data_IF_686777771440
#
_entry.id   IF_686777771440
#
_cell.length_a   1.000
_cell.length_b   1.000
_cell.length_c   1.000
_cell.angle_alpha   90.00
_cell.angle_beta   90.00
_cell.angle_gamma   90.00
#
_symmetry.space_group_name_H-M   'P 1'
#
loop_
_entity.id
_entity.type
_entity.pdbx_description
1 polymer ?
#
# COMPACT_ATOMS: atom_id res chain seq x y z
N UNK A 1 28.22 -66.39 23.22
CA UNK A 1 28.60 -64.57 23.29
C UNK A 1 27.08 -64.09 23.40
N UNK A 2 27.14 -63.44 24.16
CA UNK A 2 25.63 -62.98 25.33
C UNK A 2 25.01 -62.13 24.83
N UNK A 3 23.82 -62.18 24.02
CA UNK A 3 22.69 -61.15 24.14
C UNK A 3 22.18 -60.88 25.37
N UNK A 4 22.15 -59.20 25.71
CA UNK A 4 21.74 -59.08 27.00
C UNK A 4 20.30 -58.64 26.75
N UNK A 5 19.40 -59.21 27.54
CA UNK A 5 18.57 -58.95 27.73
C UNK A 5 18.43 -58.03 29.11
N UNK A 6 17.20 -56.95 29.83
CA UNK A 6 16.60 -56.40 30.62
C UNK A 6 15.03 -56.29 30.49
N UNK A 7 14.11 -56.02 30.72
CA UNK A 7 13.38 -56.19 32.14
C UNK A 7 13.68 -55.05 32.98
N UNK A 8 12.55 -54.49 33.33
CA UNK A 8 11.09 -54.61 34.74
C UNK A 8 10.54 -53.32 34.44
N UNK A 9 9.29 -53.10 35.04
CA UNK A 9 8.52 -53.83 35.61
C UNK A 9 6.78 -53.49 36.37
N UNK A 10 5.95 -53.45 36.52
CA UNK A 10 4.41 -52.36 36.92
C UNK A 10 4.77 -52.55 38.33
N UNK A 11 3.67 -51.60 38.74
CA UNK A 11 3.62 -51.33 39.61
C UNK A 11 2.27 -50.51 40.16
N UNK A 12 0.76 -51.13 39.94
CA UNK A 12 -0.39 -50.42 40.56
C UNK A 12 -0.42 -50.55 42.01
N UNK A 13 -0.90 -49.32 42.41
CA UNK A 13 -1.07 -49.47 44.08
C UNK A 13 -2.42 -48.36 44.03
N UNK A 14 -3.57 -49.41 44.51
CA UNK A 14 -5.14 -48.81 45.06
C UNK A 14 -4.11 -47.90 46.42
N UNK A 15 -5.76 -47.48 46.73
CA UNK A 15 -5.64 -46.64 48.40
C UNK A 15 -6.19 -45.12 48.20
N UNK A 16 -7.42 -44.92 48.83
CA UNK A 16 -8.07 -43.69 48.86
C UNK A 16 -7.86 -42.97 50.12
N UNK A 17 -8.13 -42.12 50.59
CA UNK A 17 -9.16 -41.68 52.08
C UNK A 17 -9.73 -39.88 51.32
N UNK A 18 -10.69 -40.12 51.63
CA UNK A 18 -11.80 -38.30 51.39
C UNK A 18 -11.09 -37.62 52.52
N UNK A 19 -10.88 -36.29 52.39
CA UNK A 19 -12.09 -35.13 53.36
C UNK A 19 -11.97 -33.89 52.67
N UNK A 20 -12.79 -33.19 52.76
CA UNK A 20 -13.06 -31.96 51.97
C UNK A 20 -12.01 -30.61 52.02
N UNK A 21 -11.74 -29.88 51.22
CA UNK A 21 -12.56 -28.50 51.21
C UNK A 21 -11.73 -27.28 50.10
N UNK A 22 -12.88 -26.80 49.31
CA UNK A 22 -12.50 -25.11 49.03
C UNK A 22 -11.60 -24.75 47.65
N UNK A 23 -12.10 -23.98 46.83
CA UNK A 23 -11.65 -23.40 45.73
C UNK A 23 -10.88 -24.26 44.52
N UNK A 24 -10.89 -23.66 43.27
CA UNK A 24 -10.64 -22.50 42.76
C UNK A 24 -11.67 -22.74 41.58
N UNK A 25 -12.56 -21.51 41.17
CA UNK A 25 -13.08 -21.28 40.25
C UNK A 25 -12.12 -21.08 38.74
N UNK A 26 -12.47 -21.47 37.81
CA UNK A 26 -11.23 -21.90 36.99
C UNK A 26 -11.51 -20.22 36.01
N UNK A 27 -10.76 -19.48 36.13
CA UNK A 27 -11.04 -18.36 35.52
C UNK A 27 -10.20 -18.70 34.23
N UNK A 28 -11.06 -18.38 33.18
CA UNK A 28 -10.96 -18.70 32.02
C UNK A 28 -9.95 -17.11 31.66
N UNK A 29 -8.69 -17.40 30.86
CA UNK A 29 -7.87 -17.01 30.63
C UNK A 29 -8.58 -15.69 29.87
N UNK A 30 -8.49 -14.17 30.84
CA UNK A 30 -9.17 -13.29 29.90
C UNK A 30 -8.21 -12.66 28.78
N UNK A 31 -8.66 -12.76 27.48
CA UNK A 31 -8.39 -12.69 26.10
C UNK A 31 -8.08 -11.03 26.79
N UNK A 32 -6.67 -11.19 26.16
CA UNK A 32 -5.55 -10.11 26.60
C UNK A 32 -6.19 -8.91 25.62
N UNK A 33 -5.69 -7.80 25.59
CA UNK A 33 -6.73 -7.07 24.54
C UNK A 33 -5.59 -6.75 23.89
N UNK A 34 -5.65 -7.33 22.23
CA UNK A 34 -4.42 -7.05 21.09
C UNK A 34 -4.86 -5.43 21.20
N UNK A 35 -4.22 -4.71 21.82
CA UNK A 35 -3.78 -3.42 21.73
C UNK A 35 -2.59 -3.63 21.08
N UNK A 36 -2.09 -4.24 20.18
CA UNK A 36 -0.86 -4.42 19.26
C UNK A 36 -0.96 -2.81 18.71
N UNK A 37 0.33 -1.74 19.31
CA UNK A 37 0.77 -0.43 19.28
C UNK A 37 1.48 -1.05 18.15
N UNK A 38 1.01 -0.59 16.46
CA UNK A 38 1.41 -0.78 15.34
C UNK A 38 2.63 0.11 15.77
N UNK A 39 3.71 0.37 16.14
CA UNK A 39 4.92 0.79 15.60
C UNK A 39 4.73 1.09 13.70
N UNK A 40 4.05 1.55 13.48
CA UNK A 40 3.69 1.56 12.28
C UNK A 40 4.80 1.45 11.18
N UNK A 41 5.26 0.09 10.18
CA UNK A 41 5.95 -0.16 9.80
C UNK A 41 6.15 0.90 8.25
N UNK A 42 7.37 1.67 8.63
CA UNK A 42 7.70 2.67 7.50
C UNK A 42 7.71 1.96 5.88
N UNK A 43 6.99 2.96 4.89
CA UNK A 43 6.69 2.04 3.66
C UNK A 43 8.49 3.23 3.28
N UNK A 44 8.99 2.13 2.27
CA UNK A 44 10.70 1.74 1.32
C UNK A 44 10.75 3.67 1.68
N UNK A 45 9.88 4.08 1.04
CA UNK A 45 10.64 5.57 1.14
C UNK A 45 9.78 6.57 1.88
N UNK A 46 9.16 6.45 2.73
CA UNK A 46 8.93 7.28 4.24
C UNK A 46 6.83 6.75 4.05
N UNK A 47 6.77 7.79 4.87
CA UNK A 47 5.30 7.58 5.32
C UNK A 47 4.96 5.70 5.91
N UNK A 48 3.64 6.07 6.02
CA UNK A 48 3.55 4.61 7.16
C UNK A 48 2.65 3.45 6.02
N UNK A 49 2.98 2.38 6.64
CA UNK A 49 2.65 0.84 5.76
C UNK A 49 0.87 1.12 5.56
N UNK A 50 0.41 0.52 5.12
CA UNK A 50 -0.76 0.15 4.77
C UNK A 50 -1.00 -1.61 4.92
N UNK A 51 -1.97 -2.01 5.68
CA UNK A 51 -1.60 -3.34 5.60
C UNK A 51 -3.22 -3.79 5.47
N UNK A 52 -4.21 -3.14 5.06
CA UNK A 52 -5.66 -3.30 4.87
C UNK A 52 -5.75 -3.80 3.24
N UNK A 53 -7.39 -4.17 3.25
CA UNK A 53 -7.71 -4.39 1.43
C UNK A 53 -7.43 -3.25 0.58
N UNK A 54 -7.12 -3.61 -0.68
CA UNK A 54 -6.85 -2.56 -1.50
C UNK A 54 -8.29 -1.80 -1.80
N UNK A 55 -8.25 -1.12 -2.12
CA UNK A 55 -9.17 0.07 -2.55
C UNK A 55 -9.49 -0.29 -4.02
N UNK A 56 -9.86 -1.57 -4.18
CA UNK A 56 -10.36 -2.04 -5.83
C UNK A 56 -10.74 -1.11 -6.75
N UNK A 57 -12.03 -0.34 -6.44
CA UNK A 57 -13.00 0.54 -7.02
C UNK A 57 -12.44 1.89 -7.24
N UNK A 58 -11.41 2.46 -6.45
CA UNK A 58 -11.07 3.63 -6.53
C UNK A 58 -9.53 3.03 -7.81
N UNK A 59 -8.84 2.07 -7.60
CA UNK A 59 -7.90 1.43 -8.91
C UNK A 59 -8.56 1.30 -10.43
N UNK A 60 -9.72 0.58 -10.06
CA UNK A 60 -10.30 0.60 -11.37
C UNK A 60 -10.65 1.78 -12.02
N UNK A 61 -11.45 2.88 -11.06
CA UNK A 61 -11.65 4.10 -11.90
C UNK A 61 -10.30 5.13 -12.33
N UNK A 62 -8.99 4.98 -11.05
CA UNK A 62 -8.07 5.62 -12.02
C UNK A 62 -7.45 5.06 -13.41
N UNK A 63 -7.51 3.61 -13.38
CA UNK A 63 -6.77 2.45 -14.83
C UNK A 63 -8.03 2.97 -15.65
N UNK A 64 -9.61 3.02 -15.47
CA UNK A 64 -9.99 3.99 -16.88
C UNK A 64 -10.13 4.85 -16.64
N UNK A 65 -9.44 6.24 -16.33
CA UNK A 65 -9.23 7.98 -16.40
C UNK A 65 -7.83 7.08 -17.05
N UNK A 66 -7.11 6.56 -17.19
CA UNK A 66 -5.97 6.17 -17.85
C UNK A 66 -5.54 5.45 -19.21
N UNK A 67 -6.87 5.15 -20.27
CA UNK A 67 -7.58 4.17 -21.01
C UNK A 67 -7.52 3.40 -21.02
N UNK A 68 -7.66 2.46 -19.47
CA UNK A 68 -7.89 1.16 -19.49
C UNK A 68 -6.91 0.10 -19.22
N UNK A 69 -7.24 -0.87 -18.86
CA UNK A 69 -5.93 -2.06 -18.09
C UNK A 69 -4.78 -1.74 -19.59
N UNK A 70 -5.78 -2.72 -20.77
CA UNK A 70 -4.35 -2.59 -21.84
C UNK A 70 -4.02 -1.26 -22.63
N UNK A 71 -4.41 -0.02 -21.93
CA UNK A 71 -3.91 0.87 -23.09
C UNK A 71 -3.40 2.12 -21.84
N UNK A 72 -3.35 1.43 -20.44
CA UNK A 72 -3.22 2.31 -19.22
C UNK A 72 -1.60 3.67 -19.58
N UNK A 73 -2.18 4.66 -19.11
CA UNK A 73 -1.38 5.99 -19.47
C UNK A 73 -1.48 6.61 -18.33
N UNK A 74 -0.27 7.24 -17.36
CA UNK A 74 -0.37 7.94 -16.23
C UNK A 74 -0.80 9.64 -16.61
N UNK A 75 -0.45 9.88 -18.00
CA UNK A 75 -0.43 11.18 -18.41
C UNK A 75 -1.94 11.55 -19.00
N UNK A 76 -2.26 10.46 -19.38
CA UNK A 76 -3.81 10.32 -19.87
C UNK A 76 -4.58 10.53 -18.60
N UNK A 77 -4.52 9.47 -17.72
CA UNK A 77 -4.54 9.57 -16.06
C UNK A 77 -5.07 10.95 -15.65
N UNK A 78 -4.23 12.02 -15.61
CA UNK A 78 -3.98 13.13 -15.09
C UNK A 78 -4.37 14.08 -15.78
N UNK A 79 -4.55 13.90 -17.49
CA UNK A 79 -5.75 14.94 -17.98
C UNK A 79 -7.17 14.61 -17.50
N UNK A 80 -7.48 13.19 -17.32
CA UNK A 80 -9.15 13.19 -17.47
C UNK A 80 -9.04 13.69 -16.07
N UNK A 81 -8.44 13.32 -15.34
CA UNK A 81 -8.61 13.78 -13.68
C UNK A 81 -8.62 15.83 -13.80
N UNK A 82 -7.70 16.27 -14.47
CA UNK A 82 -7.38 17.98 -13.57
C UNK A 82 -7.85 18.67 -14.91
N UNK A 83 -7.65 18.03 -16.21
CA UNK A 83 -7.68 18.75 -17.62
C UNK A 83 -6.22 19.04 -18.14
N UNK A 84 -6.06 18.94 -19.56
CA UNK A 84 -4.77 19.12 -19.72
C UNK A 84 -4.08 20.98 -19.65
N UNK A 85 -4.69 21.74 -19.86
CA UNK A 85 -3.81 23.15 -19.26
C UNK A 85 -3.50 23.21 -17.82
N UNK A 86 -3.97 22.15 -16.87
CA UNK A 86 -3.42 22.25 -15.65
C UNK A 86 -2.59 21.20 -15.34
N UNK A 87 -2.66 20.00 -15.87
CA UNK A 87 -1.50 18.97 -16.34
C UNK A 87 -0.01 19.82 -16.75
N UNK A 88 -0.50 20.15 -18.11
CA UNK A 88 1.07 21.06 -18.67
C UNK A 88 1.47 22.12 -17.95
N UNK A 89 0.95 22.76 -17.25
CA UNK A 89 1.24 23.67 -16.29
C UNK A 89 1.78 23.01 -15.29
N UNK A 90 1.68 21.82 -14.31
CA UNK A 90 2.38 20.97 -13.51
C UNK A 90 3.35 20.43 -14.21
N UNK A 91 3.71 19.81 -15.11
CA UNK A 91 4.86 19.45 -15.68
C UNK A 91 5.67 20.07 -16.01
N UNK A 92 5.36 21.64 -16.43
CA UNK A 92 6.06 22.58 -16.71
C UNK A 92 6.74 22.97 -15.55
N UNK A 93 6.11 23.17 -14.44
CA UNK A 93 6.79 23.44 -13.05
C UNK A 93 7.57 22.15 -12.08
N UNK A 94 7.17 20.84 -12.37
CA UNK A 94 8.06 20.02 -12.60
C UNK A 94 9.15 20.03 -13.06
N UNK A 95 9.13 20.50 -14.13
CA UNK A 95 10.24 20.05 -15.34
C UNK A 95 11.42 21.27 -14.74
N UNK A 96 11.12 22.43 -14.32
CA UNK A 96 11.65 23.41 -14.06
C UNK A 96 12.50 22.90 -12.33
N UNK A 97 11.47 22.27 -11.38
CA UNK A 97 12.22 21.62 -10.56
C UNK A 97 12.91 20.53 -9.91
N UNK A 98 12.96 19.85 -10.64
CA UNK A 98 13.57 18.61 -11.05
C UNK A 98 14.18 18.01 -12.39
N UNK A 99 14.28 18.43 -13.37
CA UNK A 99 14.46 18.87 -14.15
C UNK A 99 14.16 18.10 -15.74
N UNK A 100 14.01 18.47 -16.69
CA UNK A 100 13.42 17.42 -18.06
C UNK A 100 13.08 15.59 -17.74
N UNK A 101 14.35 15.44 -17.40
CA UNK A 101 14.67 13.96 -17.59
C UNK A 101 14.16 13.02 -16.33
N UNK A 102 14.11 13.73 -14.98
CA UNK A 102 13.46 13.23 -14.18
C UNK A 102 11.94 13.38 -14.42
N UNK A 103 11.12 14.13 -15.06
CA UNK A 103 9.63 14.59 -14.74
C UNK A 103 9.50 13.29 -15.98
N UNK A 104 10.10 12.96 -17.05
CA UNK A 104 10.07 12.10 -17.95
C UNK A 104 10.18 10.94 -17.36
N UNK A 105 11.17 10.06 -16.88
CA UNK A 105 11.22 9.34 -16.16
C UNK A 105 9.86 8.95 -14.82
N UNK A 106 9.70 9.85 -14.61
CA UNK A 106 8.36 10.01 -13.09
C UNK A 106 7.12 9.50 -14.01
N UNK A 107 6.47 10.18 -15.04
CA UNK A 107 5.43 9.76 -16.07
C UNK A 107 5.93 8.39 -16.30
N UNK A 108 6.44 7.82 -16.85
CA UNK A 108 7.27 6.44 -17.42
C UNK A 108 7.06 5.92 -16.27
N UNK A 109 7.39 6.13 -15.08
CA UNK A 109 7.70 5.12 -13.77
C UNK A 109 6.42 4.95 -13.49
N UNK A 110 5.79 5.91 -13.39
CA UNK A 110 3.82 5.74 -12.58
C UNK A 110 3.25 4.97 -14.16
N UNK A 111 3.30 5.25 -15.12
CA UNK A 111 2.72 4.26 -16.21
C UNK A 111 3.01 2.47 -16.12
N UNK A 112 4.78 2.66 -15.86
CA UNK A 112 5.40 1.17 -15.56
C UNK A 112 4.35 0.77 -14.33
N UNK A 113 4.50 1.47 -13.18
CA UNK A 113 4.25 0.36 -11.95
C UNK A 113 2.47 0.51 -12.08
N UNK A 114 1.87 1.51 -12.28
CA UNK A 114 0.47 0.57 -12.51
C UNK A 114 0.21 -0.62 -13.63
N UNK A 115 1.20 -0.83 -15.02
CA UNK A 115 0.98 -1.65 -15.97
C UNK A 115 1.45 -2.98 -14.72
N UNK A 116 2.82 -2.93 -14.59
CA UNK A 116 3.14 -4.24 -13.58
C UNK A 116 2.21 -4.61 -12.41
N UNK A 117 1.69 -3.64 -11.47
CA UNK A 117 0.70 -3.69 -10.67
C UNK A 117 -0.38 -4.65 -10.75
N UNK A 118 -1.29 -4.08 -12.17
CA UNK A 118 -1.95 -4.97 -12.73
C UNK A 118 -1.85 -6.38 -13.25
N UNK A 119 -0.53 -6.26 -13.42
CA UNK A 119 0.31 -7.69 -13.96
C UNK A 119 -0.09 -8.90 -12.53
N UNK A 120 0.84 -7.90 -11.63
CA UNK A 120 0.64 -8.77 -10.34
C UNK A 120 -0.40 -9.42 -9.56
N UNK A 121 -1.33 -7.84 -9.51
CA UNK A 121 -2.36 -8.66 -9.44
C UNK A 121 -3.22 -9.59 -9.94
N UNK A 122 -3.39 -9.45 -11.49
CA UNK A 122 -3.60 -11.06 -12.22
C UNK A 122 -2.74 -12.09 -11.60
N UNK A 123 -1.45 -12.20 -11.80
CA UNK A 123 -0.83 -13.61 -11.38
C UNK A 123 -1.33 -13.73 -9.99
N UNK A 124 -1.89 -13.09 -8.86
CA UNK A 124 -2.35 -13.27 -7.19
C UNK A 124 -3.95 -13.60 -7.76
N UNK A 125 -4.66 -13.34 -8.85
CA UNK A 125 -5.74 -13.95 -8.77
C UNK A 125 -6.61 -12.84 -8.62
N UNK A 126 -6.20 -11.59 -8.60
CA UNK A 126 -7.19 -10.36 -8.14
C UNK A 126 -7.85 -10.03 -9.53
N UNK A 127 -9.43 -9.71 -9.49
CA UNK A 127 -9.90 -9.02 -10.84
C UNK A 127 -10.23 -7.89 -10.38
N UNK A 128 -9.88 -7.01 -11.37
CA UNK A 128 -10.35 -5.52 -11.20
C UNK A 128 -11.94 -5.25 -11.62
N UNK A 129 -12.56 -4.77 -10.58
CA UNK A 129 -14.18 -4.40 -10.56
C UNK A 129 -14.26 -3.48 -11.69
N UNK A 130 -15.65 -3.64 -12.08
CA UNK A 130 -15.95 -2.12 -13.16
C UNK A 130 -15.97 -1.01 -12.56
N UNK A 131 -15.19 -0.21 -13.03
CA UNK A 131 -15.04 1.68 -12.49
C UNK A 131 -16.21 2.19 -12.13
N UNK A 132 -16.87 2.60 -10.93
CA UNK A 132 -18.19 3.63 -10.76
C UNK A 132 -17.90 4.52 -11.46
N UNK A 133 -18.98 5.01 -11.86
CA UNK A 133 -19.34 5.66 -13.04
C UNK A 133 -19.14 7.17 -12.67
N UNK A 134 -19.55 7.15 -11.12
CA UNK A 134 -19.30 8.78 -10.44
C UNK A 134 -17.92 8.75 -10.23
N UNK A 135 -17.14 7.88 -10.20
CA UNK A 135 -15.71 8.36 -9.56
C UNK A 135 -14.76 8.97 -10.45
N UNK A 136 -14.82 9.92 -10.77
CA UNK A 136 -14.30 10.35 -12.41
C UNK A 136 -13.71 12.05 -12.06
N UNK A 137 -12.69 12.71 -12.77
CA UNK A 137 -12.44 13.72 -12.82
C UNK A 137 -11.82 14.50 -11.50
N UNK A 138 -12.18 15.70 -10.81
CA UNK A 138 -11.98 16.08 -9.69
C UNK A 138 -12.16 15.18 -8.24
N UNK A 139 -13.84 14.63 -8.57
CA UNK A 139 -13.54 13.40 -7.19
C UNK A 139 -12.83 11.96 -7.37
N UNK A 140 -12.12 11.52 -8.35
CA UNK A 140 -11.06 10.51 -8.44
C UNK A 140 -10.30 11.24 -7.81
N UNK A 141 -9.52 12.48 -8.40
CA UNK A 141 -8.35 12.94 -7.71
C UNK A 141 -8.48 13.58 -6.25
N UNK A 142 -9.88 13.76 -5.58
CA UNK A 142 -9.76 13.66 -4.26
C UNK A 142 -9.41 12.89 -3.61
N UNK A 143 -9.86 11.58 -4.20
CA UNK A 143 -9.95 9.89 -3.61
C UNK A 143 -8.31 9.66 -3.40
N UNK A 144 -7.89 9.91 -4.19
CA UNK A 144 -6.37 9.90 -4.57
C UNK A 144 -5.89 10.71 -3.74
N UNK A 145 -6.03 11.32 -3.51
CA UNK A 145 -5.53 13.20 -2.13
C UNK A 145 -5.63 12.49 -1.23
N UNK A 146 -6.98 11.84 -0.53
CA UNK A 146 -7.40 11.40 0.32
C UNK A 146 -6.57 10.05 0.91
N UNK A 147 -6.95 9.40 -0.34
CA UNK A 147 -6.09 7.97 -0.01
C UNK A 147 -4.30 8.07 0.64
N UNK A 148 -3.54 8.91 0.08
CA UNK A 148 -2.09 8.78 0.16
C UNK A 148 -2.43 9.97 1.58
N UNK A 149 -3.22 10.63 1.82
CA UNK A 149 -2.80 11.71 3.41
C UNK A 149 -2.49 10.51 4.52
N UNK A 150 -1.67 10.59 5.16
CA UNK A 150 -1.76 9.87 6.58
C UNK A 150 -2.03 10.72 7.59
N UNK A 151 -2.15 9.92 8.33
CA UNK A 151 -2.95 10.74 9.59
C UNK A 151 -2.60 11.91 10.49
N UNK A 152 -0.77 12.67 9.96
CA UNK A 152 -0.33 13.53 10.56
C UNK A 152 -0.29 15.01 9.24
N UNK A 153 -1.24 14.52 8.19
CA UNK A 153 -1.58 15.18 6.93
C UNK A 153 -0.52 15.39 5.82
N UNK A 154 0.37 14.73 6.39
CA UNK A 154 1.75 14.15 5.36
C UNK A 154 1.35 13.14 3.90
N UNK A 155 1.15 13.57 2.63
CA UNK A 155 0.28 12.95 1.60
C UNK A 155 2.03 11.91 0.84
N UNK A 156 1.49 10.80 1.13
CA UNK A 156 2.59 9.85 0.89
C UNK A 156 2.41 8.58 -0.26
N UNK A 157 3.45 8.81 -1.46
CA UNK A 157 3.19 7.79 -2.77
C UNK A 157 3.06 6.34 -2.18
N UNK A 158 3.99 6.17 -0.82
CA UNK A 158 3.74 4.58 -0.78
C UNK A 158 2.79 4.08 -0.13
N UNK A 159 1.87 5.15 0.68
CA UNK A 159 0.78 4.98 1.10
C UNK A 159 -0.60 5.05 -0.14
N UNK A 160 -0.69 5.80 -0.53
CA UNK A 160 -1.70 5.23 -1.64
C UNK A 160 -1.38 4.10 -2.45
N UNK A 161 0.17 3.61 -2.25
CA UNK A 161 0.47 2.54 -3.25
C UNK A 161 -0.37 1.10 -2.87
N UNK A 162 0.21 1.26 -1.27
CA UNK A 162 -0.04 0.18 -0.98
C UNK A 162 -1.79 -0.25 -0.69
N UNK A 163 -2.27 1.60 -0.50
CA UNK A 163 -3.69 1.16 -0.28
C UNK A 163 -4.78 0.93 -1.76
N UNK A 164 -3.92 1.10 -2.96
CA UNK A 164 -4.37 1.03 -4.38
C UNK A 164 -3.80 -0.91 -4.61
N UNK A 165 -2.96 -0.99 -4.48
CA UNK A 165 -2.89 -2.59 -4.67
C UNK A 165 -2.60 -3.52 -3.60
N UNK A 166 -2.52 -3.16 -2.16
CA UNK A 166 -1.52 -3.67 -1.22
C UNK A 166 -0.71 -3.78 -1.23
N UNK A 167 -0.39 -3.95 -0.11
CA UNK A 167 1.45 -3.68 0.55
C UNK A 167 2.47 -4.81 -0.24
N UNK A 168 1.95 -6.30 -0.33
CA UNK A 168 2.86 -7.25 -0.93
C UNK A 168 3.18 -7.21 -2.20
N UNK A 169 1.72 -6.71 -2.87
CA UNK A 169 2.34 -6.28 -4.67
C UNK A 169 2.84 -5.19 -5.47
N UNK A 170 2.14 -4.09 -4.25
CA UNK A 170 2.91 -2.58 -3.62
C UNK A 170 4.71 -2.81 -4.01
N UNK A 171 5.23 -3.68 -3.16
CA UNK A 171 6.37 -3.82 -3.01
C UNK A 171 7.22 -4.77 -3.98
N UNK A 172 6.70 -5.70 -4.41
CA UNK A 172 6.58 -6.62 -5.98
C UNK A 172 6.73 -5.62 -6.92
N UNK A 173 6.08 -4.63 -7.39
CA UNK A 173 6.62 -3.31 -8.39
C UNK A 173 7.58 -2.63 -7.95
N UNK A 174 7.81 -2.27 -6.64
CA UNK A 174 9.35 -1.75 -6.27
C UNK A 174 10.34 -2.04 -6.70
N UNK A 175 10.73 -3.74 -6.20
CA UNK A 175 11.52 -4.49 -6.46
C UNK A 175 11.28 -4.92 -8.12
N UNK A 176 10.67 -4.85 -8.73
CA UNK A 176 10.74 -4.92 -9.82
C UNK A 176 11.04 -3.67 -11.10
N UNK A 177 10.87 -2.28 -10.56
CA UNK A 177 11.09 -0.99 -10.81
C UNK A 177 12.50 -0.88 -10.55
N UNK A 178 13.33 -1.64 -9.17
CA UNK A 178 14.58 -1.62 -9.07
C UNK A 178 15.68 -2.58 -9.97
N UNK A 179 14.88 -3.85 -10.63
CA UNK A 179 16.08 -4.66 -11.22
C UNK A 179 15.77 -3.53 -12.68
N UNK A 180 14.70 -3.39 -13.19
CA UNK A 180 14.85 -2.66 -14.12
C UNK A 180 15.24 -1.46 -14.80
N UNK A 181 15.23 -0.93 -13.19
CA UNK A 181 15.19 0.83 -13.86
C UNK A 181 16.40 1.05 -12.67
N UNK A 182 16.55 0.88 -12.02
CA UNK A 182 17.16 0.75 -10.55
C UNK A 182 16.83 1.69 -9.62
N UNK A 183 16.90 1.72 -8.72
CA UNK A 183 16.59 2.15 -6.82
C UNK A 183 16.63 3.97 -6.90
N UNK A 184 16.83 4.26 -7.52
CA UNK A 184 16.96 6.12 -8.12
C UNK A 184 16.11 6.20 -9.03
N UNK A 185 15.40 5.28 -9.60
CA UNK A 185 14.46 5.64 -10.26
C UNK A 185 12.87 5.70 -9.87
N UNK A 186 13.11 4.17 -8.94
CA UNK A 186 11.74 4.41 -8.25
C UNK A 186 11.77 5.51 -6.74
N UNK A 187 12.87 5.88 -6.53
CA UNK A 187 12.70 6.95 -5.41
C UNK A 187 12.60 8.32 -6.30
N UNK A 188 13.13 8.11 -7.67
CA UNK A 188 12.02 9.42 -7.88
C UNK A 188 10.71 9.39 -8.32
N UNK A 189 10.26 8.21 -8.45
CA UNK A 189 8.65 8.17 -8.56
C UNK A 189 7.93 8.84 -7.81
N UNK A 190 8.69 8.13 -6.47
CA UNK A 190 7.99 8.45 -5.62
C UNK A 190 7.92 9.87 -4.70
N UNK A 191 8.97 10.08 -5.16
CA UNK A 191 9.35 11.38 -5.05
C UNK A 191 8.86 12.86 -5.88
N UNK A 192 8.41 12.38 -6.89
CA UNK A 192 7.99 13.45 -7.68
C UNK A 192 6.29 13.49 -7.79
N UNK A 193 5.89 12.16 -7.45
CA UNK A 193 4.35 11.76 -7.14
C UNK A 193 4.13 12.54 -5.78
N UNK A 194 4.74 12.79 -4.48
CA UNK A 194 4.61 13.36 -3.25
C UNK A 194 4.20 14.78 -3.54
N UNK A 195 5.15 15.46 -4.46
CA UNK A 195 4.91 16.72 -4.99
C UNK A 195 3.69 17.18 -5.80
N UNK A 196 3.50 15.95 -7.06
CA UNK A 196 2.59 16.28 -7.44
C UNK A 196 1.15 16.24 -7.06
N UNK A 197 1.03 15.50 -6.08
CA UNK A 197 -0.77 14.77 -5.37
C UNK A 197 -0.89 15.93 -4.32
N UNK A 198 0.18 16.32 -3.95
CA UNK A 198 0.57 17.96 -2.96
C UNK A 198 -0.13 18.87 -3.80
N UNK A 199 0.61 19.17 -5.11
CA UNK A 199 -0.11 20.37 -5.73
C UNK A 199 -1.87 20.44 -6.01
N UNK A 200 -1.64 19.08 -6.18
CA UNK A 200 -3.26 18.55 -6.76
C UNK A 200 -4.28 18.67 -5.54
N UNK A 201 -3.84 18.58 -3.99
CA UNK A 201 -4.53 18.90 -2.71
C UNK A 201 -4.61 20.57 -2.69
N UNK A 202 -3.62 21.27 -3.26
CA UNK A 202 -3.92 22.70 -2.83
C UNK A 202 -4.91 23.10 -4.15
N UNK A 203 -5.01 22.40 -5.73
CA UNK A 203 -5.81 23.07 -6.29
C UNK A 203 -6.97 22.48 -6.08
N UNK A 204 -7.46 21.66 -5.39
CA UNK A 204 -8.70 20.92 -4.84
C UNK A 204 -9.04 21.70 -3.69
N UNK A 205 -7.93 23.22 -2.77
CA UNK A 205 -7.94 23.00 -1.93
C UNK A 205 -8.22 22.37 -0.32
N UNK A 206 -7.83 21.39 -0.61
CA UNK A 206 -7.36 20.66 0.75
C UNK A 206 -6.12 20.78 1.55
N UNK A 207 -7.04 21.65 2.33
CA UNK A 207 -5.62 22.68 2.87
C UNK A 207 -5.24 21.70 4.17
N UNK A 208 -5.60 20.59 4.59
CA UNK A 208 -4.91 19.81 5.68
C UNK A 208 -3.69 18.86 5.34
N UNK A 209 -3.53 18.91 3.78
CA UNK A 209 -2.66 18.39 3.60
C UNK A 209 -0.95 19.12 3.39
N UNK A 210 -0.31 17.85 3.63
CA UNK A 210 1.38 18.40 4.00
C UNK A 210 2.23 18.04 2.73
N UNK A 211 3.17 18.62 2.46
CA UNK A 211 4.12 17.61 1.51
C UNK A 211 4.96 16.86 2.09
N UNK A 212 5.23 15.79 1.70
CA UNK A 212 5.97 14.94 2.56
C UNK A 212 7.67 15.48 2.67
N UNK A 213 8.23 14.61 3.67
CA UNK A 213 9.57 15.06 3.72
C UNK A 213 10.42 14.73 2.48
N UNK A 214 10.11 13.26 1.78
CA UNK A 214 10.81 13.33 0.56
C UNK A 214 9.57 13.69 -0.71
N UNK A 215 10.30 14.89 -1.35
CA UNK A 215 9.73 15.68 -2.70
C UNK A 215 10.66 16.04 -3.02
#
# INVERSE_FOLDING_TARGET
MNMRKNVLAAALALGGIAFASVAISAEAPAAAPQAQMNASAMNWFGGETYLGAPALDVTAALVKAGGGADNFSFSTALVSMLGEKTVNAEVAKLTKQYGHESVTNFINGMTFAVNDGLKRATEAGVTLPAAPADLKGAKLAGTLVSAGTAADGSWWSGLLFDKALSHDIHVKVMQDIDAKYGHGADENTHKILNQAMYDVAQALKAKNVKLASLH
#
